data_IF_913659570744
#
_entry.id   IF_913659570744
#
_cell.length_a   1.000
_cell.length_b   1.000
_cell.length_c   1.000
_cell.angle_alpha   90.00
_cell.angle_beta   90.00
_cell.angle_gamma   90.00
#
_symmetry.space_group_name_H-M   'P 1'
#
loop_
_entity.id
_entity.type
_entity.pdbx_description
1 polymer ?
#
# COMPACT_ATOMS: atom_id res chain seq x y z
N UNK A 1 -22.15 10.80 -1.92
CA UNK A 1 -21.19 9.75 -1.91
C UNK A 1 -21.91 8.89 -1.72
N UNK A 2 -21.76 7.41 -2.00
CA UNK A 2 -22.81 6.31 -1.65
C UNK A 2 -22.28 5.84 -0.76
N UNK A 3 -22.71 5.31 0.82
CA UNK A 3 -22.26 4.68 2.02
C UNK A 3 -21.34 3.63 1.15
N UNK A 4 -20.09 2.98 1.94
CA UNK A 4 -19.25 2.23 1.40
C UNK A 4 -20.15 0.57 1.60
N UNK A 5 -20.24 -0.04 0.99
CA UNK A 5 -20.96 -1.35 1.55
C UNK A 5 -20.00 -2.10 2.36
N UNK A 6 -21.07 -3.05 3.03
CA UNK A 6 -20.54 -3.33 4.30
C UNK A 6 -19.25 -4.17 4.47
N UNK A 7 -19.32 -4.84 3.14
CA UNK A 7 -17.90 -5.66 3.23
C UNK A 7 -16.93 -4.82 2.93
N UNK A 8 -16.20 -3.59 2.34
CA UNK A 8 -15.23 -2.74 2.26
C UNK A 8 -15.21 -2.21 4.31
N UNK A 9 -16.27 -1.59 4.62
CA UNK A 9 -16.43 -1.44 6.16
C UNK A 9 -15.87 -2.24 6.75
N UNK A 10 -16.01 -3.52 6.50
CA UNK A 10 -15.40 -5.00 7.14
C UNK A 10 -13.63 -4.88 6.85
N UNK A 11 -13.15 -4.86 5.30
CA UNK A 11 -12.05 -4.60 5.12
C UNK A 11 -11.26 -3.48 5.41
N UNK A 12 -12.02 -2.29 5.64
CA UNK A 12 -11.04 -1.30 6.36
C UNK A 12 -11.32 -1.07 7.87
N UNK A 13 -12.22 -1.39 8.54
CA UNK A 13 -11.71 -2.22 9.86
C UNK A 13 -10.59 -3.04 10.42
N UNK A 14 -10.66 -4.08 9.61
CA UNK A 14 -9.57 -5.10 9.23
C UNK A 14 -8.16 -4.38 9.27
N UNK A 15 -8.10 -3.53 8.66
CA UNK A 15 -7.12 -3.09 8.08
C UNK A 15 -6.28 -2.12 9.05
N UNK A 16 -7.33 -1.43 9.84
CA UNK A 16 -7.22 -0.39 11.22
C UNK A 16 -6.61 -1.35 12.10
N UNK A 17 -7.19 -2.31 12.37
CA UNK A 17 -6.76 -3.38 13.33
C UNK A 17 -5.62 -3.68 13.04
N UNK A 18 -5.30 -4.57 12.03
CA UNK A 18 -3.67 -4.87 11.57
C UNK A 18 -2.64 -3.62 11.74
N UNK A 19 -2.91 -2.37 11.27
CA UNK A 19 -2.18 -1.13 11.69
C UNK A 19 -1.51 -1.07 13.23
N UNK A 20 -2.70 -1.30 14.44
CA UNK A 20 -2.51 -1.33 15.84
C UNK A 20 -1.93 -2.13 16.28
N UNK A 21 -2.44 -3.37 15.72
CA UNK A 21 -1.84 -4.18 16.73
C UNK A 21 -1.69 -6.19 16.08
N UNK A 22 -1.42 -5.65 15.04
CA UNK A 22 -1.15 -6.88 13.69
C UNK A 22 -1.58 -7.63 13.41
N UNK A 23 -1.29 -8.95 13.26
CA UNK A 23 -2.22 -10.22 12.55
C UNK A 23 -3.09 -10.58 13.78
N UNK A 24 -2.71 -10.75 15.03
CA UNK A 24 -3.76 -11.31 16.37
C UNK A 24 -4.62 -10.25 16.67
N UNK A 25 -4.31 -8.84 16.10
CA UNK A 25 -6.12 -7.87 16.43
C UNK A 25 -6.38 -8.27 15.66
N UNK A 26 -6.59 -9.06 14.70
CA UNK A 26 -7.25 -8.84 13.37
C UNK A 26 -8.67 -10.30 13.98
N UNK A 27 -9.51 -10.05 14.22
CA UNK A 27 -10.53 -10.90 14.89
C UNK A 27 -11.89 -10.59 13.89
N UNK A 28 -12.48 -11.66 13.79
CA UNK A 28 -14.20 -11.18 13.73
C UNK A 28 -14.63 -10.63 14.70
N UNK A 29 -14.48 -11.03 15.87
CA UNK A 29 -15.44 -10.38 17.56
C UNK A 29 -14.57 -9.25 17.60
N UNK A 30 -13.10 -8.76 17.19
CA UNK A 30 -12.56 -7.38 17.27
C UNK A 30 -12.91 -6.68 16.14
N UNK A 31 -13.08 -7.04 15.45
CA UNK A 31 -13.98 -6.43 14.09
C UNK A 31 -15.41 -5.92 14.65
N UNK A 32 -16.59 -6.54 15.02
CA UNK A 32 -17.95 -6.83 15.39
C UNK A 32 -17.97 -5.46 16.22
N UNK A 33 -17.43 -5.55 17.60
CA UNK A 33 -16.88 -4.56 18.16
C UNK A 33 -16.50 -2.96 17.54
N UNK A 34 -15.60 -2.62 16.89
CA UNK A 34 -15.11 -1.60 15.95
C UNK A 34 -16.19 -0.91 15.31
N UNK A 35 -17.09 -2.16 14.58
CA UNK A 35 -17.98 -1.45 14.05
C UNK A 35 -19.46 -1.45 14.81
N UNK A 36 -19.55 -1.86 16.19
CA UNK A 36 -20.43 -1.68 17.05
C UNK A 36 -21.96 -2.63 16.09
N UNK A 37 -21.34 -3.70 15.63
CA UNK A 37 -21.60 -5.07 14.70
C UNK A 37 -22.43 -6.12 15.91
N UNK A 38 -23.78 -6.60 15.75
CA UNK A 38 -24.15 -7.60 16.24
C UNK A 38 -23.23 -9.03 16.40
N UNK A 39 -22.75 -9.58 17.82
CA UNK A 39 -21.43 -10.89 17.43
C UNK A 39 -22.00 -11.82 16.63
N UNK A 40 -21.03 -12.11 15.70
CA UNK A 40 -21.39 -13.08 14.54
C UNK A 40 -21.27 -12.24 13.03
N UNK A 41 -21.41 -10.88 13.11
CA UNK A 41 -21.86 -9.78 11.85
C UNK A 41 -20.81 -10.38 10.66
N UNK A 42 -19.44 -9.63 10.99
CA UNK A 42 -18.69 -10.28 9.94
C UNK A 42 -18.31 -11.56 9.59
N UNK A 43 -18.40 -12.85 10.36
CA UNK A 43 -18.73 -13.79 10.26
C UNK A 43 -19.36 -14.61 9.09
N UNK A 44 -20.98 -13.91 9.16
CA UNK A 44 -21.58 -14.05 8.17
C UNK A 44 -21.14 -13.36 6.64
N UNK A 45 -20.40 -12.17 6.67
CA UNK A 45 -19.66 -11.79 5.27
C UNK A 45 -18.70 -12.34 5.15
N UNK A 46 -17.30 -12.58 5.82
CA UNK A 46 -16.09 -13.21 5.64
C UNK A 46 -16.42 -15.10 6.37
N UNK A 47 -16.31 -15.69 6.03
CA UNK A 47 -16.63 -17.03 7.28
C UNK A 47 -15.58 -17.68 7.33
N UNK A 48 -14.26 -17.45 6.74
CA UNK A 48 -12.82 -17.57 7.11
C UNK A 48 -11.90 -16.74 7.75
N UNK A 49 -10.85 -16.46 8.44
CA UNK A 49 -9.51 -15.64 8.52
C UNK A 49 -9.49 -15.94 7.29
N UNK A 50 -9.14 -16.54 6.48
CA UNK A 50 -8.55 -16.56 5.22
C UNK A 50 -9.15 -15.30 4.52
N UNK A 51 -10.65 -15.77 4.07
CA UNK A 51 -11.63 -14.91 3.56
C UNK A 51 -10.93 -13.58 3.94
N UNK A 52 -11.07 -13.09 5.41
CA UNK A 52 -11.21 -12.08 5.81
C UNK A 52 -9.55 -11.02 5.77
N UNK A 53 -9.05 -12.14 5.24
CA UNK A 53 -7.45 -11.14 5.44
C UNK A 53 -7.31 -11.10 3.63
N UNK A 54 -7.78 -11.98 3.18
CA UNK A 54 -8.10 -12.00 1.35
C UNK A 54 -9.08 -10.40 1.19
N UNK A 55 -10.04 -10.47 2.10
CA UNK A 55 -10.77 -8.70 1.65
C UNK A 55 -9.79 -7.79 2.21
N UNK A 56 -8.78 -8.12 3.04
CA UNK A 56 -8.01 -6.99 3.38
C UNK A 56 -6.76 -6.48 2.12
N UNK A 57 -6.45 -7.80 1.75
CA UNK A 57 -5.51 -7.43 0.85
C UNK A 57 -5.95 -6.64 -0.34
N UNK A 58 -7.23 -7.52 -1.03
CA UNK A 58 -7.72 -6.66 -1.82
C UNK A 58 -8.64 -5.03 -2.04
N UNK A 59 -8.79 -5.26 -0.42
CA UNK A 59 -9.03 -3.31 -0.34
C UNK A 59 -7.71 -2.67 0.19
N UNK A 60 -6.51 -3.14 0.08
CA UNK A 60 -5.38 -2.53 0.48
C UNK A 60 -4.90 -2.12 -1.22
N UNK A 61 -5.40 -3.15 -2.45
CA UNK A 61 -5.12 -2.90 -3.46
C UNK A 61 -6.13 -2.06 -4.35
N UNK A 62 -7.33 -1.66 -3.77
CA UNK A 62 -8.19 -1.04 -4.35
C UNK A 62 -7.88 0.49 -3.51
N UNK A 63 -7.45 0.85 -2.23
CA UNK A 63 -7.19 1.93 -2.34
C UNK A 63 -6.28 2.83 -2.66
N UNK A 64 -4.90 1.51 -3.01
CA UNK A 64 -4.21 1.84 -3.63
C UNK A 64 -3.62 2.69 -4.94
N UNK A 65 -4.88 1.96 -5.53
CA UNK A 65 -5.18 2.22 -7.40
C UNK A 65 -5.91 3.70 -7.32
N UNK A 66 -7.15 4.26 -6.85
CA UNK A 66 -8.15 4.94 -6.08
C UNK A 66 -7.18 6.15 -5.98
N UNK A 67 -6.10 5.92 -5.21
CA UNK A 67 -4.82 6.62 -4.47
C UNK A 67 -3.61 7.41 -5.74
N UNK A 68 -3.56 6.63 -6.28
CA UNK A 68 -2.54 6.48 -7.59
C UNK A 68 -3.16 7.26 -8.38
N UNK A 69 -4.52 6.94 -9.02
CA UNK A 69 -5.29 7.65 -9.95
C UNK A 69 -5.51 9.35 -9.43
N UNK A 70 -5.67 9.43 -8.24
CA UNK A 70 -6.08 11.05 -7.67
C UNK A 70 -4.58 11.51 -7.83
N UNK A 71 -3.42 10.94 -7.78
CA UNK A 71 -2.27 11.57 -8.12
C UNK A 71 -1.97 12.00 -9.74
N UNK A 72 -2.02 10.95 -10.27
CA UNK A 72 -2.68 11.37 -11.82
C UNK A 72 -3.30 12.34 -12.49
N UNK A 73 -4.52 12.46 -11.61
CA UNK A 73 -5.88 13.21 -11.81
C UNK A 73 -6.46 14.25 -11.73
N UNK A 74 -5.62 15.15 -10.94
CA UNK A 74 -5.97 16.57 -10.33
C UNK A 74 -5.28 17.26 -11.61
N UNK A 75 -6.44 18.53 -11.17
CA UNK A 75 -6.08 20.00 -12.25
C UNK A 75 -4.66 19.84 -11.98
N UNK A 76 -3.92 20.16 -12.90
CA UNK A 76 -2.31 20.05 -12.71
C UNK A 76 -1.53 19.92 -12.35
N UNK A 77 -2.32 18.15 -12.00
CA UNK A 77 -1.08 17.03 -11.66
C UNK A 77 0.33 16.99 -12.83
N UNK A 78 1.23 16.66 -12.70
CA UNK A 78 2.48 16.65 -13.10
C UNK A 78 2.57 15.40 -14.12
N UNK A 79 3.33 15.60 -15.39
CA UNK A 79 3.17 14.83 -16.29
C UNK A 79 4.93 14.20 -16.09
N UNK A 80 5.31 14.76 -15.36
CA UNK A 80 6.56 14.52 -14.59
C UNK A 80 6.70 12.78 -13.80
N UNK A 81 7.38 11.74 -14.12
CA UNK A 81 7.27 10.71 -13.52
C UNK A 81 7.83 10.83 -12.38
N UNK A 82 9.05 11.57 -12.05
CA UNK A 82 9.93 12.11 -10.68
C UNK A 82 8.89 12.81 -9.93
N UNK A 83 7.82 13.45 -10.02
CA UNK A 83 6.75 14.31 -9.18
C UNK A 83 6.01 13.14 -8.98
N UNK A 84 5.16 12.36 -9.91
CA UNK A 84 4.26 11.54 -9.69
C UNK A 84 4.68 10.23 -8.65
N UNK A 85 5.84 10.03 -8.81
CA UNK A 85 6.37 8.61 -8.06
C UNK A 85 6.82 9.01 -6.30
N UNK A 86 7.08 10.56 -6.30
CA UNK A 86 7.82 10.86 -5.12
C UNK A 86 6.39 11.74 -4.33
N UNK A 87 5.54 11.81 -4.86
CA UNK A 87 4.22 12.29 -4.77
C UNK A 87 3.43 11.08 -3.95
N UNK A 88 3.68 10.27 -4.41
CA UNK A 88 2.42 8.72 -4.28
C UNK A 88 3.54 8.24 -2.95
N UNK A 89 4.59 8.32 -3.33
CA UNK A 89 5.33 7.59 -2.06
C UNK A 89 5.47 8.83 -0.48
N UNK A 90 5.52 9.88 -0.64
CA UNK A 90 5.46 10.89 0.03
C UNK A 90 3.61 10.44 0.97
N UNK A 91 3.39 10.23 0.44
CA UNK A 91 1.85 9.85 0.58
C UNK A 91 1.97 8.51 1.32
N UNK A 92 2.26 7.39 0.75
CA UNK A 92 2.67 6.39 1.62
C UNK A 92 2.63 6.37 2.90
N UNK A 93 4.05 7.32 2.99
CA UNK A 93 5.13 7.08 4.61
C UNK A 93 4.14 8.39 5.67
N UNK A 94 3.17 9.04 4.84
CA UNK A 94 2.61 10.18 5.76
C UNK A 94 1.02 9.79 5.67
N UNK A 95 0.24 10.27 5.22
CA UNK A 95 -1.39 10.26 5.26
C UNK A 95 -2.11 8.54 5.33
N UNK A 96 -1.25 7.89 4.88
CA UNK A 96 -1.56 6.12 4.79
C UNK A 96 -0.41 5.40 5.07
N UNK A 97 0.32 5.65 6.26
CA UNK A 97 1.04 5.06 6.92
C UNK A 97 0.54 4.13 8.08
N UNK A 98 -0.62 3.83 7.92
CA UNK A 98 -1.47 3.02 8.58
C UNK A 98 -1.65 2.05 7.97
N UNK A 99 -1.75 1.81 6.25
CA UNK A 99 -2.47 1.09 5.40
C UNK A 99 -0.83 0.38 5.22
N UNK A 100 0.22 0.91 5.28
CA UNK A 100 1.47 0.70 4.86
C UNK A 100 2.12 -0.43 6.39
N UNK A 101 1.83 0.17 7.29
CA UNK A 101 2.35 -0.84 9.14
C UNK A 101 1.02 -2.32 8.68
N UNK A 102 -0.19 -1.68 8.23
CA UNK A 102 -0.94 -3.10 8.17
C UNK A 102 -0.68 -4.34 7.16
N UNK A 103 -0.52 -3.66 6.08
CA UNK A 103 0.56 -4.52 5.04
C UNK A 103 1.37 -5.41 5.65
N UNK A 104 2.63 -4.66 6.21
CA UNK A 104 3.74 -4.78 6.84
C UNK A 104 3.07 -6.26 7.74
N UNK A 105 2.58 -5.46 8.88
CA UNK A 105 2.46 -6.67 10.13
C UNK A 105 1.74 -8.30 8.96
N UNK A 106 0.85 -7.57 8.49
CA UNK A 106 0.49 -8.89 7.73
C UNK A 106 1.28 -9.77 7.10
N UNK A 107 2.00 -9.00 5.95
CA UNK A 107 3.24 -10.21 5.80
C UNK A 107 4.22 -10.53 6.21
N UNK A 108 4.43 -10.17 7.72
CA UNK A 108 4.92 -10.85 8.89
C UNK A 108 5.00 -12.15 9.59
N UNK A 109 3.25 -12.28 9.37
CA UNK A 109 2.60 -13.69 9.74
C UNK A 109 3.19 -14.70 8.55
N UNK A 110 3.72 -15.76 9.27
CA UNK A 110 4.32 -17.10 8.59
C UNK A 110 2.94 -18.27 8.26
N UNK A 111 1.96 -17.70 8.83
CA UNK A 111 0.97 -18.29 8.73
C UNK A 111 -0.59 -18.01 7.53
N UNK A 112 0.22 -17.07 6.81
CA UNK A 112 -0.94 -16.34 6.10
C UNK A 112 -0.60 -16.65 4.73
N UNK A 113 -1.61 -17.37 4.00
CA UNK A 113 -1.53 -18.36 2.95
C UNK A 113 -1.12 -17.68 1.46
N UNK A 114 -0.72 -18.22 0.23
CA UNK A 114 0.25 -17.91 -0.69
C UNK A 114 -0.39 -16.83 -1.35
N UNK A 115 -2.40 -16.87 -1.42
CA UNK A 115 -2.73 -16.09 -2.52
C UNK A 115 -2.63 -14.70 -1.40
N UNK A 116 -3.21 -14.64 -0.38
CA UNK A 116 -2.97 -13.26 0.18
C UNK A 116 -1.66 -12.34 0.42
N UNK A 117 -0.43 -13.47 0.65
CA UNK A 117 0.89 -13.05 0.24
C UNK A 117 1.08 -12.24 -0.86
N UNK A 118 0.92 -13.07 -2.21
CA UNK A 118 0.86 -12.71 -3.33
C UNK A 118 0.28 -11.31 -3.49
N UNK A 119 -1.04 -10.97 -2.85
CA UNK A 119 -1.95 -9.63 -3.35
C UNK A 119 -1.25 -8.74 -2.71
N UNK A 120 -0.68 -8.45 -0.72
CA UNK A 120 -0.15 -7.79 -0.33
C UNK A 120 0.90 -7.27 -0.75
N UNK A 121 2.09 -8.06 -1.29
CA UNK A 121 3.19 -7.98 -2.46
C UNK A 121 3.29 -7.16 -3.02
N UNK A 122 1.83 -7.33 -3.95
CA UNK A 122 1.29 -6.31 -5.20
C UNK A 122 0.89 -5.35 -4.57
N UNK A 123 0.43 -5.02 -3.75
CA UNK A 123 -0.96 -3.90 -3.28
C UNK A 123 -0.28 -2.27 -3.41
N UNK A 124 0.84 -2.12 -3.34
CA UNK A 124 1.25 -0.68 -2.82
C UNK A 124 1.97 0.10 -4.54
N UNK A 125 2.44 -1.18 -5.18
CA UNK A 125 3.24 -0.48 -6.01
C UNK A 125 3.18 -1.52 -7.31
N UNK A 126 3.08 -1.70 -8.47
CA UNK A 126 2.08 -2.47 -9.49
C UNK A 126 3.82 -2.26 -10.82
N UNK A 127 4.07 -3.48 -11.11
CA UNK A 127 5.49 -3.97 -11.71
C UNK A 127 4.76 -3.51 -12.76
N UNK A 128 3.27 -4.11 -13.60
CA UNK A 128 3.32 -3.63 -14.60
C UNK A 128 3.28 -1.88 -15.35
N UNK A 129 2.89 -1.11 -14.45
CA UNK A 129 2.67 0.01 -14.69
C UNK A 129 4.17 0.48 -14.72
N UNK A 130 5.16 0.27 -13.63
CA UNK A 130 6.28 0.57 -13.30
C UNK A 130 6.79 0.02 -15.19
N UNK A 131 6.94 -1.26 -15.29
CA UNK A 131 7.25 -1.55 -16.71
C UNK A 131 6.89 -0.70 -17.89
N UNK A 132 5.89 -0.66 -17.83
CA UNK A 132 4.78 0.79 -18.71
C UNK A 132 5.77 2.31 -18.72
N UNK A 133 6.54 2.50 -17.41
CA UNK A 133 6.77 3.92 -17.64
C UNK A 133 8.70 3.30 -17.66
N UNK A 134 8.99 2.39 -17.56
CA UNK A 134 10.27 2.47 -17.97
C UNK A 134 10.48 2.18 -19.60
N UNK A 135 9.47 1.82 -19.87
CA UNK A 135 8.80 1.12 -21.39
C UNK A 135 9.10 3.24 -22.24
N UNK A 136 8.19 4.03 -21.71
CA UNK A 136 8.42 5.27 -22.04
C UNK A 136 9.55 5.95 -21.78
N UNK A 137 10.43 5.80 -20.76
CA UNK A 137 11.72 6.05 -20.62
C UNK A 137 12.67 5.63 -21.46
N UNK A 138 12.09 4.83 -22.55
CA UNK A 138 13.52 4.40 -22.93
C UNK A 138 14.32 3.33 -22.60
N UNK A 139 13.90 2.30 -21.55
CA UNK A 139 14.59 1.14 -21.08
C UNK A 139 14.94 0.05 -21.87
N UNK A 140 15.80 -0.78 -21.97
CA UNK A 140 16.34 -1.43 -23.17
C UNK A 140 15.63 -2.86 -22.16
N UNK A 141 15.10 -3.32 -21.04
CA UNK A 141 14.75 -4.06 -20.67
C UNK A 141 13.57 -3.27 -19.14
N UNK A 142 12.31 -3.01 -19.69
CA UNK A 142 11.74 -2.92 -19.34
C UNK A 142 11.03 -3.02 -17.88
N UNK A 143 11.04 -4.28 -17.91
CA UNK A 143 10.84 -5.68 -16.31
C UNK A 143 11.81 -5.56 -15.39
N UNK A 144 12.84 -5.73 -16.29
CA UNK A 144 14.11 -5.83 -15.42
C UNK A 144 14.08 -4.42 -14.50
N UNK A 145 14.10 -3.52 -15.05
CA UNK A 145 14.38 -1.85 -14.55
C UNK A 145 13.49 -1.54 -13.59
N UNK A 146 11.88 -2.00 -14.02
CA UNK A 146 10.67 -1.98 -13.07
C UNK A 146 10.84 -2.55 -12.16
N UNK A 147 11.02 -3.83 -11.87
CA UNK A 147 11.59 -4.78 -10.92
C UNK A 147 12.96 -3.74 -9.51
N UNK A 148 13.73 -3.66 -10.03
CA UNK A 148 14.49 -2.56 -9.58
C UNK A 148 13.77 -1.32 -9.24
N UNK A 149 13.38 -1.14 -9.53
CA UNK A 149 12.83 0.18 -9.20
C UNK A 149 11.56 0.12 -8.18
N UNK A 150 10.79 -1.03 -8.17
CA UNK A 150 9.82 -1.09 -7.25
C UNK A 150 10.72 -1.87 -5.94
N UNK A 151 11.54 -2.48 -5.95
CA UNK A 151 12.64 -2.62 -5.14
C UNK A 151 12.94 -1.64 -4.18
N UNK A 152 13.84 -0.60 -4.83
CA UNK A 152 14.18 0.61 -4.14
C UNK A 152 12.83 1.73 -3.50
N UNK A 153 11.71 1.58 -4.22
CA UNK A 153 10.37 2.22 -3.39
C UNK A 153 10.47 1.54 -2.51
N UNK A 154 10.34 -0.01 -2.48
CA UNK A 154 9.70 -0.69 -1.19
C UNK A 154 10.82 -0.35 -0.24
N UNK A 155 12.35 -0.21 -0.30
CA UNK A 155 13.01 0.10 0.73
C UNK A 155 12.80 1.54 1.34
N UNK A 156 12.62 2.62 0.41
CA UNK A 156 12.26 4.09 0.92
C UNK A 156 10.92 3.94 1.96
N UNK A 157 10.06 3.29 1.15
CA UNK A 157 8.85 3.33 2.42
C UNK A 157 8.93 2.05 3.38
N UNK A 158 9.32 1.49 3.30
CA UNK A 158 10.02 0.57 4.77
C UNK A 158 11.25 1.32 5.70
N UNK A 159 12.05 2.28 5.06
CA UNK A 159 12.98 3.21 5.93
C UNK A 159 11.90 4.26 6.50
N UNK A 160 10.90 4.75 6.26
CA UNK A 160 10.20 6.06 6.84
C UNK A 160 9.36 5.07 7.60
N UNK A 161 8.90 3.98 7.46
CA UNK A 161 7.99 3.58 8.13
C UNK A 161 8.25 2.66 9.51
N UNK A 162 9.30 1.99 9.76
CA UNK A 162 9.84 0.66 10.46
C UNK A 162 11.09 0.82 10.38
N UNK A 163 12.02 1.72 9.14
CA UNK A 163 13.56 1.32 9.55
C UNK A 163 14.45 2.74 10.25
N UNK A 164 15.59 3.28 9.64
CA UNK A 164 16.75 4.65 10.07
C UNK A 164 15.61 5.73 9.96
N UNK A 165 14.90 6.48 8.52
CA UNK A 165 14.29 7.55 8.36
C UNK A 165 12.64 7.31 8.63
N UNK A 166 12.56 6.63 9.94
CA UNK A 166 11.37 6.53 10.70
C UNK A 166 11.24 8.15 11.67
N UNK A 167 11.89 8.51 12.53
CA UNK A 167 12.16 9.29 13.11
C UNK A 167 12.42 11.31 12.37
N UNK A 168 12.33 10.78 11.05
CA UNK A 168 12.88 12.03 9.96
C UNK A 168 11.89 13.02 10.11
N UNK A 169 12.22 14.44 10.03
CA UNK A 169 10.83 14.93 10.43
C UNK A 169 10.56 15.42 8.73
N UNK A 170 8.64 15.39 8.85
CA UNK A 170 8.40 15.22 7.55
C UNK A 170 7.95 16.57 6.54
N UNK A 171 8.66 17.28 7.03
CA UNK A 171 9.44 18.67 6.34
C UNK A 171 10.53 18.74 4.62
N UNK A 172 11.05 16.87 5.82
CA UNK A 172 12.28 16.82 4.64
C UNK A 172 11.84 15.79 4.02
N UNK A 173 10.87 14.52 4.03
CA UNK A 173 10.40 13.72 3.10
C UNK A 173 11.12 13.85 2.01
N UNK A 174 9.59 14.72 1.52
CA UNK A 174 9.36 14.81 0.60
C UNK A 174 10.74 15.18 -0.72
N UNK A 175 11.63 16.50 -0.39
CA UNK A 175 12.96 16.18 -0.62
C UNK A 175 13.81 15.03 -0.68
N UNK A 176 14.31 14.38 0.47
CA UNK A 176 14.94 13.06 0.18
C UNK A 176 14.16 12.21 -0.96
N UNK A 177 13.04 11.77 -0.72
CA UNK A 177 12.57 10.96 -1.66
C UNK A 177 12.52 11.09 -2.96
N UNK A 178 12.26 12.48 -3.53
CA UNK A 178 12.78 13.02 -4.65
C UNK A 178 13.66 12.80 -5.26
N UNK A 179 14.94 13.04 -4.48
CA UNK A 179 16.57 13.12 -4.96
C UNK A 179 16.64 11.43 -5.03
N UNK A 180 16.23 10.32 -4.57
CA UNK A 180 15.70 8.94 -4.25
C UNK A 180 15.48 8.67 -5.65
N UNK A 181 14.53 9.29 -5.91
CA UNK A 181 13.26 8.95 -7.31
C UNK A 181 14.32 9.37 -8.25
N UNK A 182 15.06 10.50 -8.24
CA UNK A 182 15.30 10.91 -9.47
C UNK A 182 16.64 10.31 -9.79
N UNK A 183 17.63 9.79 -8.67
CA UNK A 183 18.82 9.34 -8.92
C UNK A 183 18.72 7.54 -9.50
N UNK A 184 17.49 7.32 -8.70
CA UNK A 184 16.78 6.11 -9.29
C UNK A 184 16.62 6.10 -11.04
N UNK A 185 15.46 6.93 -11.32
CA UNK A 185 15.39 6.76 -12.23
C UNK A 185 16.36 7.15 -13.69
N UNK A 186 17.15 7.81 -13.04
CA UNK A 186 17.88 7.98 -13.98
C UNK A 186 19.57 6.87 -14.24
N UNK A 187 19.48 5.94 -13.23
CA UNK A 187 20.31 4.73 -13.32
C UNK A 187 19.23 3.26 -14.08
N UNK A 188 18.30 3.98 -14.51
CA UNK A 188 17.55 2.89 -14.71
C UNK A 188 17.25 2.67 -16.18
N UNK A 189 17.13 3.96 -17.10
CA UNK A 189 16.85 4.37 -18.72
C UNK A 189 18.17 3.77 -19.36
#
# INVERSE_FOLDING_TARGET
>A
MSRPDRRCQIADAALGLAASGGTHALTHQAIDRRLDLPKGSTSYYFRTREALLLAAADRLITLSRERFHVVLGQPGASSDPVEVISEYVTGLVTDRVAEVIARQALLLDLGIGDDVRGRLRRCMFSEDAAAGLMESLGSAQPHVAARRLVTVLEGVVYSHTQGLERDEPHSSRRGVIADLVTRTLLTLR
#
